data_IF_922968422717
#
_entry.id   IF_922968422717
#
_cell.length_a   1.000
_cell.length_b   1.000
_cell.length_c   1.000
_cell.angle_alpha   90.00
_cell.angle_beta   90.00
_cell.angle_gamma   90.00
#
_symmetry.space_group_name_H-M   'P 1'
#
loop_
_entity.id
_entity.type
_entity.pdbx_description
1 polymer ?
#
# COMPACT_ATOMS: atom_id res chain seq x y z
N UNK A 1 -47.73 -64.40 -24.31
CA UNK A 1 -47.71 -62.98 -23.48
C UNK A 1 -46.41 -62.15 -22.33
N UNK A 2 -44.92 -63.43 -22.34
CA UNK A 2 -44.56 -62.67 -21.45
C UNK A 2 -42.75 -61.77 -22.36
N UNK A 3 -43.04 -62.10 -23.30
CA UNK A 3 -42.05 -61.29 -24.25
C UNK A 3 -42.47 -59.89 -24.33
N UNK A 4 -43.69 -58.98 -24.48
CA UNK A 4 -44.17 -57.61 -24.46
C UNK A 4 -43.72 -56.89 -23.24
N UNK A 5 -43.48 -57.31 -22.30
CA UNK A 5 -42.87 -56.81 -20.10
C UNK A 5 -41.86 -56.74 -20.20
N UNK A 6 -40.97 -57.76 -21.00
CA UNK A 6 -39.50 -57.58 -20.83
C UNK A 6 -38.86 -56.44 -21.92
N UNK A 7 -39.48 -55.90 -23.16
CA UNK A 7 -39.23 -55.24 -23.91
C UNK A 7 -39.93 -54.18 -23.58
N UNK A 8 -40.82 -53.51 -22.83
CA UNK A 8 -41.26 -52.60 -22.16
C UNK A 8 -40.32 -52.08 -20.73
N UNK A 9 -40.19 -53.52 -19.90
CA UNK A 9 -39.11 -52.10 -19.15
C UNK A 9 -37.34 -52.21 -19.18
N UNK A 10 -36.74 -52.94 -20.78
CA UNK A 10 -35.76 -52.26 -21.56
C UNK A 10 -35.92 -50.86 -21.64
N UNK A 11 -36.90 -50.63 -22.52
CA UNK A 11 -37.06 -49.30 -22.89
C UNK A 11 -37.00 -48.21 -21.69
N UNK A 12 -37.72 -48.48 -21.11
CA UNK A 12 -37.96 -47.75 -19.69
C UNK A 12 -36.64 -47.56 -18.92
N UNK A 13 -35.57 -48.68 -18.78
CA UNK A 13 -34.23 -48.31 -18.59
C UNK A 13 -33.37 -47.82 -19.40
N UNK A 14 -33.35 -47.91 -20.59
CA UNK A 14 -32.80 -46.62 -21.02
C UNK A 14 -32.90 -45.28 -21.01
N UNK A 15 -34.66 -44.99 -21.10
CA UNK A 15 -34.86 -43.77 -21.21
C UNK A 15 -34.32 -43.03 -20.12
N UNK A 16 -34.45 -43.55 -18.46
CA UNK A 16 -33.65 -43.50 -16.80
C UNK A 16 -32.27 -42.68 -17.04
N UNK A 17 -31.19 -43.48 -17.61
CA UNK A 17 -30.19 -43.89 -18.36
C UNK A 17 -30.09 -42.28 -18.67
N UNK A 18 -30.97 -42.17 -20.01
CA UNK A 18 -30.34 -40.87 -20.58
C UNK A 18 -30.73 -39.12 -19.92
N UNK A 19 -31.39 -39.49 -19.09
CA UNK A 19 -31.89 -38.42 -18.10
C UNK A 19 -31.14 -38.11 -17.36
N UNK A 20 -30.23 -39.17 -16.63
CA UNK A 20 -28.95 -39.02 -15.79
C UNK A 20 -28.03 -38.70 -16.11
N UNK A 21 -27.56 -38.24 -17.40
CA UNK A 21 -26.51 -37.76 -17.99
C UNK A 21 -26.20 -36.20 -18.46
N UNK A 22 -27.64 -35.73 -18.01
CA UNK A 22 -28.17 -34.20 -18.21
C UNK A 22 -28.13 -33.21 -17.44
N UNK A 23 -27.32 -33.13 -16.42
CA UNK A 23 -27.23 -32.60 -15.42
C UNK A 23 -26.14 -31.63 -15.50
N UNK A 24 -26.50 -30.29 -15.98
CA UNK A 24 -25.41 -29.50 -15.90
C UNK A 24 -24.46 -29.60 -15.10
N UNK A 25 -22.81 -29.82 -15.61
CA UNK A 25 -21.62 -29.29 -14.73
C UNK A 25 -22.28 -28.14 -13.89
N UNK A 26 -22.42 -28.00 -13.07
CA UNK A 26 -22.78 -26.29 -12.66
C UNK A 26 -20.80 -26.31 -12.27
N UNK A 27 -20.35 -25.35 -12.96
CA UNK A 27 -19.01 -24.82 -12.42
C UNK A 27 -18.86 -24.34 -11.55
N UNK A 28 -18.50 -24.75 -10.29
CA UNK A 28 -18.35 -23.42 -9.36
C UNK A 28 -17.31 -22.81 -9.76
N UNK A 29 -17.91 -21.53 -10.59
CA UNK A 29 -16.73 -20.20 -10.40
C UNK A 29 -15.91 -20.70 -9.07
N UNK A 30 -14.88 -20.85 -9.13
CA UNK A 30 -14.09 -20.70 -7.56
C UNK A 30 -14.01 -19.00 -7.35
N UNK A 31 -14.45 -18.90 -6.08
CA UNK A 31 -14.09 -17.34 -6.09
C UNK A 31 -13.23 -16.72 -5.69
N UNK A 32 -12.85 -15.77 -6.51
CA UNK A 32 -11.84 -15.07 -6.43
C UNK A 32 -11.39 -14.43 -5.48
N UNK A 33 -9.96 -14.52 -4.78
CA UNK A 33 -10.02 -14.29 -3.36
C UNK A 33 -9.37 -12.72 -3.54
N UNK A 34 -9.88 -12.10 -2.61
CA UNK A 34 -10.25 -10.68 -2.70
C UNK A 34 -8.63 -9.89 -2.55
N UNK A 35 -8.19 -9.50 -3.12
CA UNK A 35 -6.48 -8.48 -2.76
C UNK A 35 -6.77 -6.53 -2.53
N UNK A 36 -7.60 -6.32 -1.39
CA UNK A 36 -7.89 -4.65 -1.68
C UNK A 36 -5.88 -4.26 -1.26
N UNK A 37 -5.58 -3.15 -2.09
CA UNK A 37 -4.36 -2.46 -1.47
C UNK A 37 -4.92 -1.03 -1.05
N UNK A 38 -4.45 -0.80 -0.06
CA UNK A 38 -4.40 0.84 0.41
C UNK A 38 -3.12 1.15 -0.06
N UNK A 39 -3.16 2.41 -0.56
CA UNK A 39 -2.13 3.44 -0.30
C UNK A 39 -2.38 5.40 -0.58
N UNK A 40 -1.38 5.74 -0.01
CA UNK A 40 -1.77 7.68 0.17
C UNK A 40 -1.42 7.85 -0.95
N UNK A 41 -0.90 7.01 -2.29
CA UNK A 41 -0.32 7.92 -3.54
C UNK A 41 -1.59 8.27 -4.38
N UNK A 42 -1.45 9.56 -5.41
CA UNK A 42 -2.57 9.80 -5.82
C UNK A 42 -2.13 9.31 -7.47
N UNK A 43 -3.18 9.02 -8.40
CA UNK A 43 -3.20 8.52 -9.62
C UNK A 43 -1.99 8.72 -10.70
N UNK A 44 -1.57 10.04 -10.35
CA UNK A 44 -0.08 10.18 -11.09
C UNK A 44 1.39 10.01 -10.74
N UNK A 45 0.86 9.59 -9.44
CA UNK A 45 2.04 8.86 -8.77
C UNK A 45 2.45 7.53 -9.43
N UNK A 46 4.20 7.58 -9.69
CA UNK A 46 4.56 5.97 -9.88
C UNK A 46 4.31 5.36 -9.34
N UNK A 47 3.93 5.50 -7.79
CA UNK A 47 3.81 4.30 -6.70
C UNK A 47 1.95 3.73 -6.88
N UNK A 48 1.60 4.33 -6.92
CA UNK A 48 0.16 4.14 -7.90
C UNK A 48 0.43 3.17 -9.05
N UNK A 49 1.15 3.44 -9.76
CA UNK A 49 1.33 3.52 -11.62
C UNK A 49 2.05 1.56 -11.07
N UNK A 50 2.67 2.00 -10.20
CA UNK A 50 3.55 0.27 -9.53
C UNK A 50 2.41 -0.79 -9.41
N UNK A 51 1.09 -0.79 -8.97
CA UNK A 51 0.11 -1.37 -8.45
C UNK A 51 -0.51 -1.97 -9.31
N UNK A 52 -0.72 -0.64 -10.21
CA UNK A 52 -1.19 -1.26 -11.58
C UNK A 52 -0.14 -2.42 -12.79
N UNK A 53 1.15 -2.25 -12.62
CA UNK A 53 2.14 -3.19 -13.31
C UNK A 53 1.81 -4.56 -12.26
N UNK A 54 1.66 -4.69 -10.36
CA UNK A 54 1.57 -5.45 -9.96
C UNK A 54 0.10 -6.46 -10.15
N UNK A 55 -0.90 -5.95 -10.30
CA UNK A 55 -2.04 -6.00 -10.98
C UNK A 55 -1.93 -7.39 -11.99
N UNK A 56 -1.75 -6.10 -13.76
CA UNK A 56 -1.23 -6.80 -14.32
C UNK A 56 -0.33 -7.90 -14.89
N UNK A 57 0.48 -8.26 -14.09
CA UNK A 57 1.60 -9.34 -13.46
C UNK A 57 0.73 -10.39 -13.13
N UNK A 58 -0.11 -9.96 -11.69
CA UNK A 58 -0.65 -11.33 -11.08
C UNK A 58 -1.58 -11.70 -12.13
N UNK A 59 -2.66 -10.50 -12.85
CA UNK A 59 -3.49 -11.11 -13.58
C UNK A 59 -3.05 -12.31 -15.02
N UNK A 60 -1.78 -12.47 -15.36
CA UNK A 60 -0.91 -12.86 -16.37
C UNK A 60 -0.29 -14.08 -15.75
N UNK A 61 0.10 -14.49 -14.37
CA UNK A 61 0.48 -15.25 -13.74
C UNK A 61 -0.49 -16.21 -13.44
N UNK A 62 -1.51 -15.85 -12.30
CA UNK A 62 -2.55 -16.68 -11.71
C UNK A 62 -3.95 -15.86 -12.38
N UNK A 63 -4.24 -16.26 -13.32
CA UNK A 63 -5.37 -15.85 -14.11
C UNK A 63 -6.73 -16.32 -13.90
N UNK A 64 -7.32 -15.05 -13.14
CA UNK A 64 -8.92 -15.46 -12.56
C UNK A 64 -8.60 -15.98 -11.10
N UNK A 65 -7.93 -16.26 -10.36
CA UNK A 65 -7.14 -16.68 -9.17
C UNK A 65 -7.82 -15.24 -8.38
N UNK A 66 -7.37 -14.07 -8.69
CA UNK A 66 -7.88 -13.06 -7.30
C UNK A 66 -8.10 -11.94 -8.08
N UNK A 67 -9.07 -11.31 -7.21
CA UNK A 67 -9.57 -10.11 -7.50
C UNK A 67 -9.10 -8.59 -6.48
N UNK A 68 -7.99 -8.01 -7.38
CA UNK A 68 -6.91 -7.24 -7.31
C UNK A 68 -7.75 -5.69 -7.05
N UNK A 69 -8.33 -5.21 -6.19
CA UNK A 69 -9.08 -3.44 -6.38
C UNK A 69 -7.70 -2.71 -5.85
N UNK A 70 -7.43 -1.71 -6.03
CA UNK A 70 -6.55 -0.54 -5.52
C UNK A 70 -6.99 0.42 -5.28
N UNK A 71 -7.45 0.62 -3.82
CA UNK A 71 -7.25 1.83 -3.66
C UNK A 71 -6.36 3.51 -3.14
N UNK A 72 -6.60 4.41 -4.26
CA UNK A 72 -5.44 5.52 -4.09
C UNK A 72 -5.90 6.18 -3.27
N UNK A 73 -5.16 7.38 -3.32
CA UNK A 73 -5.56 8.03 -2.09
C UNK A 73 -5.95 8.41 -0.66
N UNK A 74 -5.07 6.95 -0.27
CA UNK A 74 -6.08 6.69 1.12
C UNK A 74 -7.33 6.55 1.53
N UNK A 75 -7.88 6.13 0.48
CA UNK A 75 -9.88 6.31 0.66
C UNK A 75 -9.97 4.68 0.86
N UNK A 76 -9.46 3.90 1.31
CA UNK A 76 -9.59 2.78 2.09
C UNK A 76 -9.47 2.88 3.59
N UNK A 77 -8.03 2.85 3.70
CA UNK A 77 -7.30 3.67 5.01
C UNK A 77 -7.01 4.90 4.74
N UNK A 78 -6.85 5.40 5.75
CA UNK A 78 -6.22 6.58 5.87
C UNK A 78 -4.67 6.53 6.45
N UNK A 79 -3.71 7.25 5.74
CA UNK A 79 -2.03 7.21 5.89
C UNK A 79 -2.14 7.32 7.48
N UNK A 80 -1.43 5.79 8.18
CA UNK A 80 -0.65 5.37 9.30
C UNK A 80 -2.02 4.41 10.21
N UNK A 81 -3.15 4.04 9.56
CA UNK A 81 -3.78 3.53 10.02
C UNK A 81 -3.81 2.27 9.36
N UNK A 82 -2.65 1.91 8.35
CA UNK A 82 -2.85 0.72 7.22
C UNK A 82 -2.51 -0.65 8.41
N UNK A 83 -1.27 -0.27 8.86
CA UNK A 83 -0.24 -1.52 9.72
C UNK A 83 -1.47 -1.71 10.64
N UNK A 84 -2.50 -1.43 11.79
CA UNK A 84 -3.39 -1.88 12.36
C UNK A 84 -4.54 -2.54 11.73
N UNK A 85 -4.67 -2.14 10.33
CA UNK A 85 -6.00 -2.86 9.66
C UNK A 85 -5.21 -4.13 9.26
N UNK A 86 -4.03 -4.31 8.89
CA UNK A 86 -3.39 -5.50 8.52
C UNK A 86 -3.54 -6.20 9.38
N UNK A 87 -2.61 -6.03 10.59
CA UNK A 87 -2.59 -7.44 11.61
C UNK A 87 -3.84 -7.24 12.03
N UNK A 88 -4.72 -6.22 11.58
CA UNK A 88 -6.30 -7.35 12.23
C UNK A 88 -7.12 -8.16 11.21
N UNK A 89 -5.86 -7.92 10.01
CA UNK A 89 -6.59 -9.15 8.76
C UNK A 89 -8.10 -8.30 8.00
N UNK A 90 -7.83 -7.48 8.31
CA UNK A 90 -9.12 -6.38 7.37
C UNK A 90 -8.08 -5.61 6.74
N UNK A 91 -7.00 -5.60 6.10
CA UNK A 91 -6.14 -5.28 4.89
C UNK A 91 -5.30 -6.21 4.36
N UNK A 92 -4.99 -6.61 3.29
CA UNK A 92 -4.52 -7.36 2.20
C UNK A 92 -3.09 -7.28 2.02
N UNK A 93 -3.56 -5.95 1.60
CA UNK A 93 -1.73 -5.38 0.87
C UNK A 93 -1.85 -3.80 0.93
N UNK A 94 -0.62 -3.02 1.49
CA UNK A 94 -0.77 -1.18 1.56
C UNK A 94 0.66 -1.30 1.34
N UNK A 95 0.60 -0.10 0.91
CA UNK A 95 1.90 1.00 0.80
C UNK A 95 2.58 1.30 2.02
N UNK A 96 3.26 1.00 2.77
CA UNK A 96 3.42 1.44 4.22
C UNK A 96 5.00 2.11 4.22
N UNK A 97 4.86 3.22 4.79
CA UNK A 97 6.04 3.71 5.44
C UNK A 97 7.04 3.73 6.54
N UNK A 98 8.36 3.21 6.80
CA UNK A 98 8.86 2.80 8.02
C UNK A 98 8.44 3.73 8.75
N UNK A 99 8.19 5.19 8.94
CA UNK A 99 7.79 5.37 10.32
C UNK A 99 6.24 5.03 11.03
N UNK A 100 5.46 3.90 10.06
CA UNK A 100 3.81 4.05 10.17
C UNK A 100 4.00 2.85 10.73
N UNK A 101 4.99 1.79 10.07
CA UNK A 101 5.34 0.51 11.14
C UNK A 101 6.31 0.97 12.17
N UNK A 102 6.79 1.93 12.68
CA UNK A 102 7.52 2.20 14.05
C UNK A 102 6.48 2.53 14.79
N UNK A 103 5.41 2.71 14.88
CA UNK A 103 3.81 2.60 15.79
C UNK A 103 4.42 1.08 16.18
N UNK A 104 4.13 -0.24 15.72
CA UNK A 104 4.10 -0.86 16.24
C UNK A 104 5.50 -1.79 16.43
N UNK A 105 6.69 -1.36 15.67
CA UNK A 105 8.08 -1.52 15.97
C UNK A 105 8.95 -0.59 15.98
N UNK A 106 8.98 0.00 17.32
CA UNK A 106 9.98 1.22 17.30
C UNK A 106 11.18 0.91 16.66
N UNK A 107 11.72 -0.06 15.87
CA UNK A 107 12.70 0.13 15.61
C UNK A 107 12.99 0.76 14.15
N UNK A 108 12.10 0.29 13.35
CA UNK A 108 11.60 1.14 12.07
C UNK A 108 11.69 2.07 12.29
N UNK A 109 12.12 3.23 12.94
CA UNK A 109 12.43 4.33 13.50
C UNK A 109 13.47 4.67 12.56
N UNK A 110 14.65 4.22 12.63
CA UNK A 110 15.70 4.38 12.20
C UNK A 110 15.93 4.86 10.80
N UNK A 111 15.02 4.47 10.21
CA UNK A 111 14.65 4.60 8.54
C UNK A 111 13.95 5.76 8.19
N UNK A 112 13.87 6.35 9.35
CA UNK A 112 12.91 7.42 9.14
C UNK A 112 13.63 9.07 9.52
N UNK A 113 15.27 8.41 10.14
CA UNK A 113 15.96 9.39 9.95
C UNK A 113 16.64 9.81 9.47
N UNK A 114 16.97 11.57 9.06
CA UNK A 114 16.96 12.60 8.38
C UNK A 114 19.05 11.49 7.85
N UNK A 115 19.18 12.01 6.80
CA UNK A 115 20.41 11.22 6.24
C UNK A 115 20.98 10.00 6.10
N UNK A 116 20.08 8.80 6.76
CA UNK A 116 20.80 7.85 6.95
C UNK A 116 20.58 6.84 5.72
N UNK A 117 19.76 6.81 4.97
CA UNK A 117 19.54 6.40 3.28
C UNK A 117 19.88 7.28 2.49
N UNK A 118 21.08 7.56 1.63
CA UNK A 118 21.58 8.64 1.00
C UNK A 118 21.25 8.55 -0.39
N UNK A 119 20.40 7.37 -0.74
CA UNK A 119 20.48 7.01 -2.06
C UNK A 119 19.76 5.98 -2.75
N UNK A 120 19.19 5.96 -3.78
CA UNK A 120 18.07 4.04 -3.87
C UNK A 120 19.60 3.25 -4.40
N UNK A 121 20.61 2.98 -4.34
CA UNK A 121 21.77 2.25 -4.26
C UNK A 121 21.94 1.90 -2.88
N UNK A 122 21.89 2.57 -2.28
CA UNK A 122 22.35 2.76 -0.79
C UNK A 122 21.19 1.95 -0.09
N UNK A 123 19.41 2.28 -0.09
CA UNK A 123 18.55 1.48 0.20
C UNK A 123 18.57 0.25 0.03
N UNK A 124 18.65 -0.17 -1.31
CA UNK A 124 18.71 -1.68 -1.90
C UNK A 124 20.06 -2.36 -1.22
N UNK A 125 20.78 -1.74 -1.11
CA UNK A 125 21.84 -2.77 -0.26
C UNK A 125 21.67 -3.26 1.00
N UNK A 126 21.28 -1.82 1.67
CA UNK A 126 20.71 -2.03 3.38
C UNK A 126 19.55 -2.78 3.18
N UNK A 127 18.54 -2.92 2.27
CA UNK A 127 17.35 -3.60 2.47
C UNK A 127 17.35 -5.34 2.08
N UNK A 128 18.36 -5.19 0.74
CA UNK A 128 18.37 -6.60 0.38
C UNK A 128 19.60 -7.43 1.06
N UNK A 129 20.18 -6.92 2.38
CA UNK A 129 21.54 -7.01 3.19
C UNK A 129 20.71 -8.01 4.39
N UNK A 130 21.71 -8.16 5.12
CA UNK A 130 21.14 -8.70 6.88
C UNK A 130 20.35 -7.60 7.61
N UNK A 131 20.46 -6.62 7.38
CA UNK A 131 19.54 -5.54 8.29
C UNK A 131 18.10 -5.24 7.61
N UNK A 132 18.16 -5.66 6.39
CA UNK A 132 17.00 -5.93 5.68
C UNK A 132 15.82 -7.08 6.43
N UNK A 133 16.98 -8.32 5.48
CA UNK A 133 16.27 -9.55 6.55
C UNK A 133 15.68 -9.28 7.89
N UNK A 134 16.58 -9.09 8.87
CA UNK A 134 16.15 -8.95 10.47
C UNK A 134 14.89 -8.00 10.29
N UNK A 135 15.07 -6.49 10.01
CA UNK A 135 13.64 -5.64 9.77
C UNK A 135 12.04 -5.89 9.24
N UNK A 136 12.55 -7.10 7.87
CA UNK A 136 11.37 -7.90 7.15
C UNK A 136 10.65 -9.20 8.12
N UNK A 137 11.75 -9.58 9.06
CA UNK A 137 11.15 -10.56 10.09
C UNK A 137 10.66 -9.61 11.44
N UNK A 138 11.21 -8.75 11.74
CA UNK A 138 10.71 -7.78 13.03
C UNK A 138 9.16 -7.63 12.73
N UNK A 139 8.89 -7.11 11.09
CA UNK A 139 7.68 -6.74 10.55
C UNK A 139 6.61 -8.04 10.59
N UNK A 140 7.30 -8.81 9.86
CA UNK A 140 6.38 -10.48 10.26
C UNK A 140 6.18 -10.84 11.80
N UNK A 141 6.91 -10.73 12.56
CA UNK A 141 6.22 -10.96 13.98
C UNK A 141 5.68 -10.12 14.93
N UNK A 142 5.24 -8.59 14.65
CA UNK A 142 5.07 -7.86 15.09
C UNK A 142 3.57 -7.28 14.90
N UNK A 143 3.16 -7.44 13.39
CA UNK A 143 2.08 -7.25 12.36
C UNK A 143 1.58 -8.35 12.05
N UNK A 144 1.76 -9.73 12.47
CA UNK A 144 1.59 -10.98 10.99
C UNK A 144 1.45 -10.52 9.45
N UNK A 145 2.43 -9.70 8.85
CA UNK A 145 2.79 -9.57 7.70
C UNK A 145 3.68 -10.09 6.74
N UNK A 146 3.99 -10.06 6.08
CA UNK A 146 4.90 -10.13 4.68
C UNK A 146 5.44 -8.95 3.87
N UNK A 147 6.78 -8.76 4.07
CA UNK A 147 7.16 -7.64 3.37
C UNK A 147 7.79 -8.05 2.15
N UNK A 148 6.87 -7.85 1.17
CA UNK A 148 6.71 -8.34 -0.01
C UNK A 148 8.00 -7.71 -0.83
N UNK A 149 8.42 -6.03 -0.28
CA UNK A 149 9.86 -5.35 -1.39
C UNK A 149 9.82 -4.06 -0.85
N UNK A 150 11.02 -3.44 -0.80
CA UNK A 150 10.70 -2.41 -0.42
C UNK A 150 11.14 -1.17 -1.45
N UNK A 151 10.45 -0.02 -1.35
CA UNK A 151 10.42 0.88 -2.75
C UNK A 151 11.08 2.30 -2.21
N UNK A 152 11.46 2.82 -3.05
CA UNK A 152 12.17 3.98 -3.31
C UNK A 152 11.20 5.32 -3.21
N UNK A 153 10.52 6.46 -2.42
CA UNK A 153 10.02 6.94 -2.58
C UNK A 153 10.62 8.48 -3.42
N UNK A 154 11.91 8.35 -3.36
CA UNK A 154 12.51 9.81 -3.64
C UNK A 154 13.51 10.36 -2.51
N UNK A 155 14.08 11.42 -2.75
CA UNK A 155 15.09 12.43 -2.07
C UNK A 155 14.04 13.65 -1.70
N UNK A 156 13.65 13.45 -1.07
CA UNK A 156 12.82 14.80 0.13
C UNK A 156 13.91 16.15 0.10
N UNK A 157 12.94 16.91 -0.25
CA UNK A 157 13.05 18.13 -0.36
C UNK A 157 12.07 18.95 0.18
N UNK A 158 12.60 19.95 1.00
CA UNK A 158 11.72 21.42 1.77
C UNK A 158 10.90 21.75 0.44
N UNK A 159 9.71 21.84 0.82
CA UNK A 159 8.90 22.22 -0.29
C UNK A 159 7.72 23.14 -0.15
N UNK A 160 7.78 24.92 -0.02
CA UNK A 160 7.24 25.62 0.97
C UNK A 160 6.09 26.23 -0.42
N UNK A 161 5.16 26.92 0.28
CA UNK A 161 4.18 27.79 -0.87
C UNK A 161 4.40 29.11 -0.98
N UNK A 162 5.55 29.50 -1.03
CA UNK A 162 5.89 30.98 -1.05
C UNK A 162 7.64 30.76 -1.40
N UNK A 163 8.41 31.17 -2.20
CA UNK A 163 9.46 31.07 -2.33
C UNK A 163 9.69 32.17 -1.56
N UNK A 164 10.61 31.29 -0.35
CA UNK A 164 11.86 31.54 0.72
C UNK A 164 13.19 31.53 0.17
N UNK A 165 14.24 32.20 0.49
CA UNK A 165 15.75 31.80 0.80
C UNK A 165 16.07 31.08 1.89
N UNK A 166 16.15 29.50 1.58
CA UNK A 166 16.30 28.96 2.82
C UNK A 166 17.53 28.33 3.06
N UNK A 167 18.64 28.62 3.34
CA UNK A 167 19.51 28.55 3.92
C UNK A 167 20.24 27.54 5.38
N UNK A 168 19.76 27.70 5.73
CA UNK A 168 20.07 27.67 7.30
C UNK A 168 18.71 27.32 8.30
N UNK A 169 18.88 26.09 9.23
CA UNK A 169 17.84 26.24 10.02
C UNK A 169 16.74 27.38 10.75
N UNK A 170 17.62 28.38 10.86
CA UNK A 170 16.53 29.43 11.79
C UNK A 170 16.17 30.54 10.57
N UNK A 171 16.46 30.30 9.16
CA UNK A 171 15.57 31.12 8.12
C UNK A 171 14.62 30.18 8.11
N UNK A 172 13.88 28.81 8.67
CA UNK A 172 12.38 28.72 8.66
C UNK A 172 11.63 28.77 10.02
N UNK A 173 12.15 29.14 11.26
CA UNK A 173 11.64 29.62 11.94
C UNK A 173 10.45 30.51 11.58
N UNK A 174 9.09 29.65 12.49
CA UNK A 174 7.87 30.29 11.89
C UNK A 174 7.02 29.87 10.95
N UNK A 175 7.89 28.88 10.30
CA UNK A 175 7.10 28.09 8.98
C UNK A 175 6.54 27.10 9.27
N UNK A 176 5.10 27.07 9.05
CA UNK A 176 4.63 25.80 9.60
C UNK A 176 4.73 24.75 8.57
N UNK A 177 5.76 23.47 9.07
CA UNK A 177 6.20 22.73 7.86
C UNK A 177 4.98 21.45 8.23
N UNK A 178 4.42 20.73 7.58
CA UNK A 178 3.78 19.78 7.06
C UNK A 178 4.65 18.61 7.52
N UNK A 179 4.45 17.89 8.46
CA UNK A 179 5.22 16.19 8.62
C UNK A 179 4.61 15.13 8.53
N UNK A 180 4.48 14.16 8.57
CA UNK A 180 4.24 13.34 8.78
C UNK A 180 3.49 12.58 10.35
N UNK A 181 2.50 11.92 10.70
CA UNK A 181 2.02 12.24 12.24
C UNK A 181 2.94 10.84 12.74
N UNK A 182 4.50 11.04 12.65
CA UNK A 182 4.93 10.57 13.96
C UNK A 182 5.84 11.22 14.71
N UNK A 183 5.99 11.17 16.15
CA UNK A 183 7.10 11.29 16.51
C UNK A 183 8.49 12.02 16.39
N UNK A 184 9.19 10.84 15.13
CA UNK A 184 10.35 10.83 14.95
C UNK A 184 10.52 12.27 13.55
N UNK A 185 9.47 12.06 12.67
CA UNK A 185 9.22 13.09 11.71
C UNK A 185 8.72 14.63 12.09
N UNK A 186 8.10 14.64 13.74
CA UNK A 186 8.15 16.16 14.45
C UNK A 186 9.50 16.20 14.68
N UNK A 187 10.22 15.67 15.77
CA UNK A 187 11.24 16.32 15.55
C UNK A 187 11.92 16.17 14.87
N UNK A 188 12.04 15.66 13.69
CA UNK A 188 12.99 16.29 12.37
C UNK A 188 12.00 17.65 11.69
N UNK A 189 11.16 18.28 11.61
CA UNK A 189 10.00 19.18 11.23
C UNK A 189 11.25 20.36 12.44
N UNK A 190 11.24 20.41 13.07
CA UNK A 190 11.67 21.02 14.69
C UNK A 190 13.36 21.20 14.50
N UNK A 191 13.69 20.32 14.47
CA UNK A 191 15.46 20.15 14.52
C UNK A 191 15.39 20.91 12.94
N UNK A 192 15.15 21.18 12.11
CA UNK A 192 14.93 21.66 10.82
C UNK A 192 14.48 23.48 10.94
N UNK A 193 14.13 23.43 12.47
CA UNK A 193 13.73 24.67 12.68
C UNK A 193 12.45 25.50 12.30
N UNK A 194 12.19 24.55 11.78
CA UNK A 194 10.40 25.27 11.21
C UNK A 194 9.33 24.44 12.55
N UNK A 195 7.86 24.89 12.67
CA UNK A 195 7.16 24.19 13.15
C UNK A 195 6.01 23.49 12.69
N UNK A 196 7.10 22.05 13.17
CA UNK A 196 6.15 20.85 12.72
C UNK A 196 4.38 20.83 13.23
N UNK A 197 3.57 20.60 11.99
CA UNK A 197 2.53 20.30 12.07
C UNK A 197 2.24 19.21 11.40
N UNK A 198 1.60 18.05 12.28
CA UNK A 198 1.41 17.02 11.66
C UNK A 198 0.05 17.04 10.94
N UNK A 199 0.18 15.97 9.60
CA UNK A 199 -1.30 16.71 8.81
C UNK A 199 -0.79 14.62 8.00
N UNK A 200 -2.08 13.78 7.70
CA UNK A 200 -2.21 13.05 6.50
C UNK A 200 -1.87 13.47 5.24
N UNK A 201 -0.95 13.09 4.51
CA UNK A 201 -0.40 13.46 3.54
C UNK A 201 -1.61 13.45 2.21
N UNK A 202 -2.95 12.84 2.25
CA UNK A 202 -4.30 13.32 1.47
C UNK A 202 -4.99 14.64 2.05
N UNK A 203 -4.17 15.64 2.79
CA UNK A 203 -4.73 16.56 3.74
C UNK A 203 -3.88 17.38 3.27
N UNK A 204 -2.62 17.48 2.61
CA UNK A 204 -1.44 18.76 2.20
C UNK A 204 -1.88 19.24 1.58
N UNK A 205 -2.49 18.83 0.16
CA UNK A 205 -3.08 19.92 -1.18
C UNK A 205 -3.28 20.88 -0.79
N UNK A 206 -5.02 20.70 0.28
CA UNK A 206 -5.82 21.52 0.73
C UNK A 206 -5.17 22.52 1.76
N UNK A 207 -4.49 22.14 2.51
CA UNK A 207 -3.76 22.91 3.54
C UNK A 207 -2.69 23.83 2.95
N UNK A 208 -1.77 23.49 2.04
CA UNK A 208 -1.39 24.18 1.52
C UNK A 208 -1.62 24.96 0.98
N UNK A 209 -3.14 25.60 -0.10
CA UNK A 209 -4.13 26.21 -1.22
C UNK A 209 -4.40 26.98 0.24
N UNK A 210 -5.34 26.78 1.37
CA UNK A 210 -5.58 27.22 1.99
C UNK A 210 -4.66 28.27 3.39
N UNK A 211 -3.76 28.15 3.13
CA UNK A 211 -2.28 28.44 4.08
C UNK A 211 -2.06 28.27 5.47
N UNK A 212 -3.18 27.06 5.77
CA UNK A 212 -2.82 26.09 6.66
C UNK A 212 -1.70 25.51 7.80
N UNK A 213 -0.76 25.08 6.30
CA UNK A 213 0.88 24.97 6.28
C UNK A 213 1.42 25.92 5.30
N UNK A 214 2.37 26.02 5.44
CA UNK A 214 3.38 26.73 4.75
C UNK A 214 4.31 25.90 3.74
N UNK A 215 4.45 24.46 3.73
CA UNK A 215 5.22 23.70 3.25
C UNK A 215 5.52 22.89 3.77
N UNK A 216 5.61 21.40 2.79
CA UNK A 216 5.44 20.13 3.44
C UNK A 216 7.24 19.55 2.78
N UNK A 217 7.39 18.41 3.47
CA UNK A 217 8.82 17.56 3.26
C UNK A 217 8.41 16.52 2.57
N UNK A 218 9.01 16.16 1.08
CA UNK A 218 8.70 15.43 0.16
C UNK A 218 9.58 15.29 -1.07
N UNK A 219 9.40 13.90 -1.89
CA UNK A 219 10.32 14.35 -3.20
C UNK A 219 9.43 15.16 -4.23
N UNK A 220 10.25 15.93 -5.15
CA UNK A 220 9.49 16.56 -6.40
C UNK A 220 8.78 15.72 -7.02
N UNK A 221 8.56 14.88 -7.34
CA UNK A 221 7.68 13.37 -8.14
C UNK A 221 6.41 13.53 -7.57
N UNK A 222 6.71 12.97 -6.17
CA UNK A 222 5.09 12.54 -5.18
C UNK A 222 5.06 14.61 -5.08
N UNK A 223 5.16 15.48 -4.68
CA UNK A 223 4.78 16.78 -4.77
C UNK A 223 3.84 17.18 -6.31
N UNK A 224 4.63 16.82 -7.72
CA UNK A 224 4.35 16.76 -8.84
C UNK A 224 2.71 16.56 -9.03
N UNK A 225 3.00 15.03 -8.81
CA UNK A 225 1.61 14.39 -8.67
C UNK A 225 0.47 14.55 -7.72
N UNK A 226 0.54 15.08 -6.96
CA UNK A 226 -0.12 15.29 -5.75
C UNK A 226 -1.05 16.77 -5.83
N UNK A 227 -0.79 17.37 -7.14
CA UNK A 227 -1.51 18.67 -7.07
C UNK A 227 -2.62 19.11 -7.80
#
# INVERSE_FOLDING_TARGET
>A
MKLSLIRRSLVAASAALALAGGLPATAFAQAKIPLRISTPAVPDDWHAKMWTVFKESLDKSAPGEFDVQIHLNATLFKQGTEPAAMARGNLELATISAFDIAKLAPEFSLFTAGYVIRDPQHQQQVFDGPIGQEMFKLASEKMDVTVLSTIYLGTRQLNLREVRNVRTPADLKGVKLRMPGSKEWLFLGEALGATATPLAFGEVYLALKTGTIDGQDNPLPTVRAAK
#
